data_IF_462896147353
#
_entry.id   IF_462896147353
#
_cell.length_a   1.000
_cell.length_b   1.000
_cell.length_c   1.000
_cell.angle_alpha   90.00
_cell.angle_beta   90.00
_cell.angle_gamma   90.00
#
_symmetry.space_group_name_H-M   'P 1'
#
loop_
_entity.id
_entity.type
_entity.pdbx_description
1 polymer ?
#
# COMPACT_ATOMS: atom_id res chain seq x y z
N UNK A 1 -2.82 -32.79 34.66
CA UNK A 1 -1.88 -32.03 35.19
C UNK A 1 -1.48 -30.91 33.95
N UNK A 2 -2.27 -30.07 33.23
CA UNK A 2 -2.28 -29.39 32.37
C UNK A 2 -1.04 -27.97 32.93
N UNK A 3 -0.25 -27.71 31.79
CA UNK A 3 0.40 -27.04 32.13
C UNK A 3 0.28 -25.83 30.54
N UNK A 4 -0.32 -25.29 31.25
CA UNK A 4 -0.98 -23.89 30.34
C UNK A 4 0.24 -22.96 30.06
N UNK A 5 1.16 -22.68 28.95
CA UNK A 5 2.13 -21.49 28.58
C UNK A 5 1.40 -20.45 28.17
N UNK A 6 0.67 -19.44 29.21
CA UNK A 6 0.42 -18.45 28.40
C UNK A 6 1.87 -17.37 27.87
N UNK A 7 1.89 -17.61 26.46
CA UNK A 7 2.69 -16.05 25.88
C UNK A 7 2.23 -15.19 25.73
N UNK A 8 3.26 -14.07 26.72
CA UNK A 8 2.80 -12.84 26.94
C UNK A 8 3.76 -11.63 25.67
N UNK A 9 2.63 -11.00 25.27
CA UNK A 9 3.41 -9.93 24.57
C UNK A 9 4.29 -9.30 24.83
N UNK A 10 5.30 -9.38 24.06
CA UNK A 10 6.53 -8.78 24.80
C UNK A 10 7.76 -8.14 24.26
N UNK A 11 7.89 -6.83 23.99
CA UNK A 11 9.37 -5.86 23.43
C UNK A 11 9.28 -5.87 21.90
N UNK A 12 8.24 -4.88 21.29
CA UNK A 12 8.39 -3.77 19.62
C UNK A 12 9.42 -3.05 20.63
N UNK A 13 10.58 -2.84 20.59
CA UNK A 13 11.64 -1.16 20.78
C UNK A 13 10.96 -0.65 19.52
N UNK A 14 10.61 0.38 19.60
CA UNK A 14 10.41 1.44 18.12
C UNK A 14 11.71 2.28 18.15
N UNK A 15 13.03 2.33 18.47
CA UNK A 15 13.97 2.77 18.29
C UNK A 15 14.94 2.05 17.07
N UNK A 16 14.76 1.59 16.70
CA UNK A 16 15.09 1.15 15.01
C UNK A 16 14.29 1.40 13.72
N UNK A 17 13.55 2.24 13.72
CA UNK A 17 13.27 3.14 12.52
C UNK A 17 14.51 4.49 12.42
N UNK A 18 15.28 3.96 12.11
CA UNK A 18 16.64 5.32 11.54
C UNK A 18 16.02 5.83 10.12
N UNK A 19 15.12 6.69 9.89
CA UNK A 19 15.03 7.41 9.21
C UNK A 19 14.92 8.69 9.39
N UNK A 20 15.51 9.67 8.57
CA UNK A 20 15.74 11.03 9.29
C UNK A 20 14.39 11.66 9.52
N UNK A 21 14.45 12.44 10.81
CA UNK A 21 13.42 12.50 11.37
C UNK A 21 12.03 12.23 11.46
N UNK A 22 11.69 11.50 12.59
CA UNK A 22 10.49 10.93 13.16
C UNK A 22 10.37 11.28 14.94
N UNK A 23 11.15 11.63 15.48
CA UNK A 23 11.47 11.50 17.02
C UNK A 23 11.08 13.24 16.94
N UNK A 24 10.57 13.82 16.88
CA UNK A 24 10.29 15.09 17.10
C UNK A 24 8.83 16.02 16.50
N UNK A 25 8.01 14.99 16.17
CA UNK A 25 6.39 15.18 15.76
C UNK A 25 5.09 14.84 16.23
N UNK A 26 5.38 13.99 16.63
CA UNK A 26 4.51 13.15 17.50
C UNK A 26 4.03 14.26 18.82
N UNK A 27 4.78 15.14 19.89
CA UNK A 27 4.28 16.03 20.70
C UNK A 27 3.60 16.79 19.98
N UNK A 28 3.41 17.25 19.04
CA UNK A 28 2.57 18.50 17.94
C UNK A 28 1.29 17.96 17.88
N UNK A 29 0.65 17.19 18.33
CA UNK A 29 -0.39 16.07 17.72
C UNK A 29 -1.12 17.22 18.93
N UNK A 30 -2.12 18.05 18.94
CA UNK A 30 -3.18 18.35 19.81
C UNK A 30 -3.36 17.09 20.81
N UNK A 31 -3.16 17.67 22.08
CA UNK A 31 -3.43 16.77 23.37
C UNK A 31 -5.35 16.20 23.21
N UNK A 32 -5.99 16.90 22.53
CA UNK A 32 -7.32 17.00 22.24
C UNK A 32 -7.68 15.98 21.70
N UNK A 33 -6.75 15.23 20.77
CA UNK A 33 -7.47 14.24 20.00
C UNK A 33 -6.68 12.68 20.00
N UNK A 34 -5.51 12.82 21.15
CA UNK A 34 -4.88 11.61 21.29
C UNK A 34 -6.03 11.39 22.61
N UNK A 35 -6.58 11.57 23.14
CA UNK A 35 -7.11 11.24 24.91
C UNK A 35 -8.15 10.27 24.67
N UNK A 36 -8.46 9.81 23.86
CA UNK A 36 -9.02 8.71 23.33
C UNK A 36 -9.43 8.16 22.25
N UNK A 37 -8.62 7.23 21.33
CA UNK A 37 -9.15 6.87 19.89
C UNK A 37 -10.38 6.09 19.75
N UNK A 38 -10.91 6.65 19.10
CA UNK A 38 -12.61 6.34 18.83
C UNK A 38 -12.60 4.77 17.89
N UNK A 39 -13.38 3.83 17.88
CA UNK A 39 -13.95 2.77 17.07
C UNK A 39 -15.53 3.46 15.82
N UNK A 40 -15.36 3.29 14.94
CA UNK A 40 -16.43 4.01 14.12
C UNK A 40 -17.13 3.19 13.52
N UNK A 41 -18.35 2.76 13.30
CA UNK A 41 -19.03 2.09 12.25
C UNK A 41 -19.55 2.42 11.60
N UNK A 42 -20.31 3.67 11.77
CA UNK A 42 -21.23 4.20 11.06
C UNK A 42 -20.54 5.23 10.32
N UNK A 43 -21.01 6.01 9.20
CA UNK A 43 -20.44 7.00 8.22
C UNK A 43 -20.66 8.36 8.99
N UNK A 44 -22.02 8.49 9.52
CA UNK A 44 -22.20 9.54 10.34
C UNK A 44 -21.64 10.02 11.34
N UNK A 45 -20.88 9.30 12.09
CA UNK A 45 -19.97 9.57 13.04
C UNK A 45 -18.70 10.23 13.15
N UNK A 46 -18.35 10.70 11.57
CA UNK A 46 -17.17 10.49 10.79
C UNK A 46 -17.19 12.58 10.92
N UNK A 47 -18.33 12.79 11.26
CA UNK A 47 -18.35 14.24 11.07
C UNK A 47 -17.78 15.62 11.83
N UNK A 48 -17.40 14.90 13.40
CA UNK A 48 -16.32 15.86 13.68
C UNK A 48 -14.68 15.29 13.62
N UNK A 49 -14.70 14.52 12.39
CA UNK A 49 -13.13 14.25 12.05
C UNK A 49 -13.40 14.34 10.45
N UNK A 50 -14.05 15.34 9.93
CA UNK A 50 -13.98 15.60 7.93
C UNK A 50 -12.70 16.55 8.60
N UNK A 51 -12.20 16.74 7.26
CA UNK A 51 -10.90 16.95 6.20
C UNK A 51 -9.64 16.22 7.07
N UNK A 52 -9.95 14.98 8.08
CA UNK A 52 -8.94 14.65 8.22
C UNK A 52 -7.74 14.08 7.31
N UNK A 53 -6.81 13.35 8.10
CA UNK A 53 -6.00 12.86 7.36
C UNK A 53 -6.25 10.94 7.43
N UNK A 54 -6.23 10.46 6.25
CA UNK A 54 -6.89 9.49 6.04
C UNK A 54 -6.26 8.15 6.03
N UNK A 55 -6.01 6.85 6.18
CA UNK A 55 -5.08 5.46 5.73
C UNK A 55 -6.02 4.83 5.26
N UNK A 56 -6.27 4.38 4.63
CA UNK A 56 -7.03 3.57 3.81
C UNK A 56 -6.37 1.92 3.94
N UNK A 57 -6.57 1.04 4.68
CA UNK A 57 -6.49 0.02 5.12
C UNK A 57 -7.32 -1.22 4.79
N UNK A 58 -6.70 -2.79 4.75
CA UNK A 58 -7.55 -4.22 4.91
C UNK A 58 -7.35 -4.51 6.26
N UNK A 59 -6.93 -3.93 7.37
CA UNK A 59 -6.94 -4.64 8.22
C UNK A 59 -5.36 -5.69 8.43
N UNK A 60 -5.22 -6.32 9.13
CA UNK A 60 -3.91 -6.83 9.95
C UNK A 60 -2.42 -6.45 9.04
N UNK A 61 -2.69 -5.30 10.61
CA UNK A 61 -1.87 -4.29 10.31
C UNK A 61 0.21 -4.79 10.84
N UNK A 62 0.93 -3.99 9.83
CA UNK A 62 1.99 -4.48 10.23
C UNK A 62 2.85 -2.66 10.65
N UNK A 63 3.99 -2.87 10.75
CA UNK A 63 4.72 -1.80 10.96
C UNK A 63 5.12 -0.89 9.26
N UNK A 64 4.61 -1.66 8.48
CA UNK A 64 4.50 -0.47 7.27
C UNK A 64 3.37 0.27 7.16
N UNK A 65 2.46 -0.16 8.00
CA UNK A 65 0.73 0.08 7.83
C UNK A 65 1.03 1.40 8.83
N UNK A 66 1.70 0.84 10.45
CA UNK A 66 2.17 2.34 11.63
C UNK A 66 3.12 3.34 10.77
N UNK A 67 4.07 3.34 9.73
CA UNK A 67 4.56 4.08 9.43
C UNK A 67 3.50 5.16 8.24
N UNK A 68 2.54 4.96 7.43
CA UNK A 68 1.91 5.82 7.04
C UNK A 68 1.06 6.52 8.52
N UNK A 69 0.24 5.92 9.25
CA UNK A 69 -0.51 6.78 10.29
C UNK A 69 0.81 7.74 11.10
N UNK A 70 1.91 6.92 11.44
CA UNK A 70 2.57 8.45 11.97
C UNK A 70 3.07 9.09 11.34
N UNK A 71 3.47 9.16 9.63
CA UNK A 71 3.43 10.23 8.80
C UNK A 71 1.92 10.64 8.38
N UNK A 72 0.84 10.39 8.89
CA UNK A 72 -0.23 11.25 8.93
C UNK A 72 -0.66 12.25 9.89
N UNK A 73 0.33 11.84 11.01
CA UNK A 73 0.07 12.16 12.28
C UNK A 73 0.87 13.43 12.19
N UNK A 74 2.11 13.56 11.36
CA UNK A 74 2.68 14.99 11.36
C UNK A 74 1.56 15.87 10.34
N UNK A 75 0.57 15.83 10.11
CA UNK A 75 0.02 16.62 9.86
C UNK A 75 -0.70 17.82 10.25
N UNK A 76 -1.30 16.94 11.40
CA UNK A 76 -1.89 17.99 12.95
C UNK A 76 -3.05 18.17 12.92
N UNK A 77 -3.61 16.97 11.35
CA UNK A 77 -5.20 16.86 11.49
C UNK A 77 -5.65 15.18 12.58
N UNK A 78 -6.96 15.04 13.03
CA UNK A 78 -6.90 13.42 13.46
C UNK A 78 -6.90 12.68 12.07
N UNK A 79 -6.07 11.79 12.75
CA UNK A 79 -5.93 10.55 11.92
C UNK A 79 -7.07 9.42 11.71
N UNK A 80 -7.70 9.05 10.50
CA UNK A 80 -8.57 7.89 10.75
C UNK A 80 -7.83 7.39 9.64
N UNK A 81 -7.99 5.74 10.34
CA UNK A 81 -7.47 4.51 9.84
C UNK A 81 -8.78 3.76 9.05
N UNK A 82 -8.62 3.41 8.18
CA UNK A 82 -10.33 2.48 7.70
C UNK A 82 -9.45 1.32 7.55
N UNK A 83 -10.17 0.32 8.35
CA UNK A 83 -10.28 -1.48 8.61
C UNK A 83 -11.33 -2.07 6.94
N UNK A 84 -11.46 -2.04 6.24
CA UNK A 84 -12.37 -2.47 5.48
C UNK A 84 -11.79 -3.79 4.29
N UNK A 85 -12.02 -5.31 4.38
CA UNK A 85 -11.56 -6.36 3.05
C UNK A 85 -12.35 -6.09 2.21
N UNK A 86 -12.03 -5.05 1.52
CA UNK A 86 -12.73 -5.01 0.43
C UNK A 86 -13.03 -6.06 -0.97
N UNK A 87 -14.74 -7.11 -0.69
CA UNK A 87 -14.60 -8.00 -1.59
C UNK A 87 -14.40 -7.69 -2.82
N UNK A 88 -15.24 -6.34 -3.56
CA UNK A 88 -14.70 -6.37 -5.43
C UNK A 88 -13.62 -6.68 -6.14
N UNK A 89 -12.54 -6.30 -4.98
CA UNK A 89 -11.19 -6.38 -5.55
C UNK A 89 -10.09 -7.47 -5.39
N UNK A 90 -10.89 -8.84 -4.98
CA UNK A 90 -10.10 -10.13 -5.11
C UNK A 90 -11.39 -10.48 -6.63
N UNK A 91 -10.04 -10.94 -6.59
CA UNK A 91 -10.50 -11.97 -8.18
C UNK A 91 -10.84 -13.67 -7.22
N UNK A 92 -11.69 -14.68 -8.39
CA UNK A 92 -12.41 -15.84 -7.94
C UNK A 92 -11.20 -16.82 -7.77
N UNK A 93 -11.22 -16.69 -6.54
CA UNK A 93 -9.92 -17.26 -5.88
C UNK A 93 -8.74 -17.03 -5.05
N UNK A 94 -8.92 -15.79 -5.05
CA UNK A 94 -7.91 -15.00 -4.04
C UNK A 94 -8.98 -15.25 -2.84
N UNK A 95 -8.07 -15.11 -1.74
CA UNK A 95 -8.27 -15.74 -0.55
C UNK A 95 -8.84 -15.00 0.72
N UNK A 96 -10.00 -14.15 0.25
CA UNK A 96 -10.92 -13.56 0.95
C UNK A 96 -11.65 -13.91 1.99
N UNK A 97 -11.37 -15.37 2.40
CA UNK A 97 -12.02 -16.38 3.26
C UNK A 97 -10.84 -16.18 4.54
N UNK A 98 -9.62 -16.18 3.72
CA UNK A 98 -8.30 -16.63 4.75
C UNK A 98 -7.34 -15.29 5.60
N UNK A 99 -8.26 -14.12 5.31
CA UNK A 99 -7.79 -12.51 5.51
C UNK A 99 -8.02 -12.82 6.94
N UNK A 100 -6.67 -12.51 7.71
CA UNK A 100 -6.77 -12.70 8.77
C UNK A 100 -7.39 -11.09 9.73
N UNK A 101 -8.18 -11.59 10.64
CA UNK A 101 -9.12 -9.97 11.09
C UNK A 101 -8.43 -10.57 12.99
N UNK A 102 -7.78 -9.80 13.10
CA UNK A 102 -7.11 -9.23 14.01
C UNK A 102 -7.19 -7.59 14.68
N UNK A 103 -8.41 -7.54 15.56
CA UNK A 103 -9.13 -6.01 15.33
C UNK A 103 -8.50 -5.46 17.03
N UNK A 104 -8.04 -6.54 17.57
CA UNK A 104 -7.56 -6.03 18.85
C UNK A 104 -5.93 -5.59 18.71
N UNK A 105 -5.06 -6.18 17.87
CA UNK A 105 -3.79 -5.72 17.80
C UNK A 105 -3.83 -4.99 16.24
N UNK A 106 -4.43 -4.70 15.83
CA UNK A 106 -5.05 -3.39 14.56
C UNK A 106 -4.94 -2.08 15.24
N UNK A 107 -6.05 -2.37 16.52
CA UNK A 107 -6.34 -1.26 17.68
C UNK A 107 -5.19 -0.90 18.37
N UNK A 108 -4.32 -1.75 18.93
CA UNK A 108 -3.11 -1.13 19.47
C UNK A 108 -2.01 -0.58 18.64
N UNK A 109 -1.73 -1.22 17.74
CA UNK A 109 -1.26 -0.69 16.72
C UNK A 109 -1.37 0.99 16.35
N UNK A 110 -2.78 0.67 16.21
CA UNK A 110 -3.41 2.45 15.17
C UNK A 110 -3.04 3.44 16.39
N UNK A 111 -3.54 2.99 17.85
CA UNK A 111 -3.29 3.67 18.88
C UNK A 111 -2.01 4.15 19.14
N UNK A 112 -0.93 3.31 18.70
CA UNK A 112 0.61 3.67 19.04
C UNK A 112 1.14 4.45 17.87
N UNK A 113 0.58 4.35 16.97
CA UNK A 113 1.01 5.00 15.72
C UNK A 113 0.07 6.52 15.52
N UNK A 114 -0.45 7.16 16.46
CA UNK A 114 -0.95 8.44 17.03
C UNK A 114 -2.27 8.27 15.93
N UNK A 115 -3.01 7.04 15.82
CA UNK A 115 -4.92 7.39 15.28
C UNK A 115 -5.68 8.33 15.97
N UNK A 116 -6.55 8.81 15.39
CA UNK A 116 -7.89 9.67 16.19
C UNK A 116 -8.97 8.58 16.42
N UNK A 117 -8.96 7.83 15.11
CA UNK A 117 -10.18 7.30 14.90
C UNK A 117 -9.81 5.88 14.23
N UNK A 118 -10.37 4.85 14.25
CA UNK A 118 -10.59 3.15 13.47
C UNK A 118 -12.00 3.73 12.70
N UNK A 119 -12.01 3.48 11.11
CA UNK A 119 -13.38 3.26 10.60
C UNK A 119 -13.63 2.21 10.07
N UNK A 120 -14.46 1.18 10.42
CA UNK A 120 -14.61 -0.05 10.53
C UNK A 120 -16.62 -0.62 9.55
N UNK A 121 -16.62 0.27 8.13
CA UNK A 121 -18.11 0.46 7.79
C UNK A 121 -18.36 -1.51 7.41
N UNK A 122 -19.35 -1.63 7.18
CA UNK A 122 -20.06 -2.77 7.61
C UNK A 122 -20.22 -2.66 5.78
N UNK A 123 -19.94 -4.42 4.89
CA UNK A 123 -19.78 -4.33 3.52
C UNK A 123 -21.57 -3.53 3.18
N UNK A 124 -22.38 -3.72 3.99
CA UNK A 124 -23.53 -3.02 3.45
C UNK A 124 -23.33 -1.17 3.49
N UNK A 125 -23.07 -0.77 4.34
CA UNK A 125 -22.55 0.64 4.24
C UNK A 125 -21.59 0.62 3.35
N UNK A 126 -20.40 -0.33 2.62
CA UNK A 126 -20.04 0.29 1.76
C UNK A 126 -20.95 -0.66 -0.13
N UNK A 127 -21.86 -1.29 -0.12
CA UNK A 127 -22.61 -1.52 -1.03
C UNK A 127 -23.79 -1.80 -0.37
N UNK A 128 -24.83 -0.90 -0.52
CA UNK A 128 -26.26 -1.20 0.00
C UNK A 128 -27.04 -1.89 -0.92
N UNK A 129 -26.29 -2.01 -2.12
CA UNK A 129 -27.08 -3.13 -3.42
C UNK A 129 -26.81 -4.53 -3.55
N UNK A 130 -26.01 -4.65 -2.54
CA UNK A 130 -24.87 -6.21 -2.77
C UNK A 130 -23.67 -5.87 -3.47
N UNK A 131 -23.28 -6.54 -3.72
CA UNK A 131 -21.83 -7.43 -3.77
C UNK A 131 -21.95 -6.99 -5.38
N UNK A 132 -22.76 -7.68 -5.90
CA UNK A 132 -23.08 -8.37 -7.85
C UNK A 132 -23.41 -6.57 -8.48
N UNK A 133 -24.44 -5.64 -7.62
CA UNK A 133 -24.00 -4.56 -8.40
C UNK A 133 -23.19 -3.59 -8.16
N UNK A 134 -22.32 -4.06 -6.81
CA UNK A 134 -21.43 -3.10 -6.79
C UNK A 134 -20.45 -3.26 -7.69
N UNK A 135 -19.86 -4.90 -8.26
CA UNK A 135 -19.24 -5.02 -9.27
C UNK A 135 -19.41 -4.38 -10.55
N UNK A 136 -20.92 -4.70 -11.31
CA UNK A 136 -21.02 -3.86 -12.41
C UNK A 136 -20.77 -2.51 -12.31
N UNK A 137 -21.16 -2.05 -11.32
CA UNK A 137 -20.84 -0.14 -11.23
C UNK A 137 -19.44 -0.19 -11.58
N UNK A 138 -18.48 -0.72 -10.41
CA UNK A 138 -16.81 -0.82 -10.50
C UNK A 138 -16.54 -1.40 -12.49
N UNK A 139 -16.95 -2.53 -12.53
CA UNK A 139 -16.91 -2.61 -13.99
C UNK A 139 -16.54 -0.90 -14.88
N UNK A 140 -18.15 -0.45 -14.79
CA UNK A 140 -18.38 0.99 -16.04
C UNK A 140 -17.62 1.98 -14.92
N UNK A 141 -17.02 2.18 -14.20
CA UNK A 141 -16.17 3.23 -13.69
C UNK A 141 -14.83 3.35 -14.99
N UNK A 142 -15.14 4.81 -15.32
CA UNK A 142 -14.27 5.29 -15.85
C UNK A 142 -12.46 5.63 -15.02
N UNK A 143 -11.83 4.34 -15.36
CA UNK A 143 -10.42 4.63 -14.88
C UNK A 143 -9.07 5.31 -15.69
N UNK A 144 -8.54 5.52 -14.25
CA UNK A 144 -7.02 6.30 -14.69
C UNK A 144 -6.26 5.26 -15.92
N UNK A 145 -5.75 6.10 -16.89
CA UNK A 145 -5.10 5.47 -18.25
C UNK A 145 -4.19 4.48 -17.41
N UNK A 146 -3.42 5.10 -16.09
CA UNK A 146 -2.19 4.22 -15.12
C UNK A 146 -3.07 2.51 -14.87
N UNK A 147 -4.42 2.53 -14.70
CA UNK A 147 -4.82 1.63 -14.34
C UNK A 147 -5.14 0.44 -15.16
N UNK A 148 -4.89 0.64 -17.06
CA UNK A 148 -5.37 -0.49 -17.88
C UNK A 148 -4.95 -0.13 -18.96
N UNK A 149 -3.44 0.28 -19.03
CA UNK A 149 -2.78 0.68 -20.08
C UNK A 149 -0.88 0.28 -19.74
N UNK A 150 -0.70 0.02 -18.43
CA UNK A 150 0.96 -0.22 -17.77
C UNK A 150 1.32 -1.70 -18.50
N UNK A 151 0.13 -2.90 -18.32
CA UNK A 151 0.29 -4.23 -18.58
C UNK A 151 0.78 -4.85 -17.59
N UNK A 152 0.88 -4.79 -15.91
CA UNK A 152 1.62 -4.59 -14.88
C UNK A 152 0.07 -5.35 -14.26
N UNK A 153 -0.24 -4.85 -12.61
CA UNK A 153 -1.11 -5.24 -12.16
C UNK A 153 -2.38 -5.72 -13.07
N UNK A 154 -2.65 -4.11 -13.92
CA UNK A 154 -3.85 -3.91 -14.69
C UNK A 154 -3.86 -5.39 -15.70
N UNK A 155 -2.67 -6.39 -15.83
CA UNK A 155 -2.57 -7.29 -16.92
C UNK A 155 -3.16 -8.65 -16.30
N UNK A 156 -2.38 -8.48 -14.69
CA UNK A 156 -2.42 -9.65 -13.80
C UNK A 156 -3.87 -10.35 -12.99
N UNK A 157 -4.33 -8.97 -13.00
CA UNK A 157 -5.26 -8.48 -12.06
C UNK A 157 -6.68 -7.60 -12.74
N UNK A 158 -7.40 -7.79 -13.92
CA UNK A 158 -8.32 -7.22 -14.38
C UNK A 158 -9.01 -6.58 -13.83
N UNK A 159 -9.70 -7.18 -13.22
CA UNK A 159 -11.09 -6.19 -11.94
C UNK A 159 -10.43 -5.30 -10.75
N UNK A 160 -9.26 -5.60 -11.00
CA UNK A 160 -8.51 -5.03 -9.73
C UNK A 160 -8.64 -3.58 -9.27
N UNK A 161 -8.18 -2.84 -10.65
CA UNK A 161 -8.32 -1.04 -9.98
C UNK A 161 -9.15 -0.63 -10.35
N UNK A 162 -10.54 -1.38 -10.92
CA UNK A 162 -12.12 -1.29 -10.66
C UNK A 162 -12.62 -0.96 -9.29
N UNK A 163 -12.49 -2.07 -9.10
CA UNK A 163 -12.71 -2.34 -7.27
C UNK A 163 -12.30 -1.45 -6.47
N UNK A 164 -10.68 -1.69 -6.68
CA UNK A 164 -9.71 -0.24 -5.65
C UNK A 164 -10.39 1.20 -5.63
N UNK A 165 -10.78 1.80 -6.76
CA UNK A 165 -11.05 3.07 -7.48
C UNK A 165 -12.72 2.73 -6.62
N UNK A 166 -13.48 2.06 -7.09
CA UNK A 166 -14.52 2.03 -6.18
C UNK A 166 -14.82 2.32 -4.33
N UNK A 167 -13.97 1.56 -4.02
CA UNK A 167 -13.77 1.49 -2.41
C UNK A 167 -13.26 2.70 -1.95
N UNK A 168 -11.97 3.17 -2.72
CA UNK A 168 -11.41 4.51 -1.91
C UNK A 168 -12.31 5.98 -2.75
N UNK A 169 -13.04 5.65 -3.56
CA UNK A 169 -13.87 6.64 -3.84
C UNK A 169 -14.76 6.77 -2.88
N UNK A 170 -15.90 6.18 -2.35
CA UNK A 170 -16.59 5.55 -1.33
C UNK A 170 -15.81 6.15 -0.07
N UNK A 171 -14.78 5.70 0.63
CA UNK A 171 -14.22 6.16 1.58
C UNK A 171 -13.44 7.10 1.44
N UNK A 172 -13.35 8.66 0.33
CA UNK A 172 -13.04 9.71 0.28
C UNK A 172 -14.48 10.20 0.46
N UNK A 173 -15.75 9.92 0.20
CA UNK A 173 -17.22 10.59 -0.02
C UNK A 173 -17.26 10.75 1.79
N UNK A 174 -17.21 9.37 2.35
CA UNK A 174 -17.85 9.10 4.24
C UNK A 174 -16.98 10.06 4.83
N UNK A 175 -15.67 9.60 4.40
CA UNK A 175 -14.41 10.14 5.64
C UNK A 175 -13.95 11.99 5.03
N UNK A 176 -14.65 12.46 3.89
CA UNK A 176 -13.96 13.61 3.57
C UNK A 176 -12.92 14.41 4.14
N UNK A 177 -11.61 13.55 3.66
CA UNK A 177 -10.39 14.09 4.43
C UNK A 177 -9.98 15.01 3.24
N UNK A 178 -8.76 15.55 4.25
CA UNK A 178 -8.54 16.97 3.06
C UNK A 178 -6.53 16.33 2.68
N UNK A 179 -6.07 15.18 3.88
CA UNK A 179 -5.17 14.05 2.96
C UNK A 179 -5.40 12.58 3.00
N UNK A 180 -4.48 12.25 2.31
CA UNK A 180 -4.95 10.57 1.75
C UNK A 180 -3.45 10.09 1.92
N UNK A 181 -2.86 9.16 2.45
CA UNK A 181 -1.67 8.30 2.80
C UNK A 181 -1.81 6.86 2.09
N UNK A 182 -0.98 6.21 1.39
CA UNK A 182 -0.88 5.61 0.62
C UNK A 182 0.88 4.77 0.28
N UNK A 183 0.81 3.56 0.61
CA UNK A 183 2.25 3.47 0.66
C UNK A 183 3.14 3.26 -1.01
N UNK A 184 4.28 3.46 -1.03
CA UNK A 184 4.69 3.39 -2.39
C UNK A 184 5.17 1.55 -3.02
N UNK A 185 4.84 1.41 -1.97
CA UNK A 185 4.78 -1.04 -2.26
C UNK A 185 3.51 -1.10 -3.44
N UNK A 186 2.79 -0.77 -3.35
CA UNK A 186 1.65 -0.77 -4.36
C UNK A 186 1.67 0.51 -5.49
N UNK A 187 2.82 0.27 -5.96
CA UNK A 187 2.74 1.77 -6.54
C UNK A 187 2.11 2.23 -7.66
N UNK A 188 2.14 1.22 -8.50
CA UNK A 188 0.48 1.51 -9.67
C UNK A 188 -0.76 1.68 -8.89
N UNK A 189 -1.33 0.85 -7.57
CA UNK A 189 -2.15 1.54 -6.86
C UNK A 189 -2.36 3.40 -6.87
N UNK A 190 -0.93 3.54 -5.83
CA UNK A 190 -1.31 4.91 -5.76
C UNK A 190 -0.48 5.83 -7.07
N UNK A 191 -0.79 5.61 -8.35
CA UNK A 191 -0.52 6.38 -9.26
C UNK A 191 -2.09 6.58 -9.62
N UNK A 192 -3.11 5.16 -9.83
CA UNK A 192 -4.23 5.08 -9.68
C UNK A 192 -5.22 6.25 -9.24
N UNK A 193 -4.76 5.80 -7.90
CA UNK A 193 -5.32 7.19 -6.89
C UNK A 193 -5.06 8.61 -6.91
N UNK A 194 -4.15 9.20 -7.38
CA UNK A 194 -3.59 10.18 -7.65
C UNK A 194 -3.91 10.51 -8.78
N UNK A 195 -4.56 10.02 -10.08
CA UNK A 195 -5.16 10.58 -10.95
C UNK A 195 -6.32 10.04 -10.90
N UNK A 196 -7.19 9.14 -10.33
CA UNK A 196 -8.27 9.40 -9.73
C UNK A 196 -8.39 11.32 -8.76
N UNK A 197 -8.03 10.97 -7.81
CA UNK A 197 -8.20 12.21 -6.63
C UNK A 197 -8.09 13.41 -7.82
N UNK A 198 -7.35 13.73 -8.73
CA UNK A 198 -7.01 15.08 -9.32
C UNK A 198 -8.16 14.87 -10.48
N UNK A 199 -8.44 13.50 -11.41
CA UNK A 199 -9.37 14.16 -12.19
C UNK A 199 -10.97 14.75 -11.66
N UNK A 200 -11.17 13.87 -10.51
CA UNK A 200 -12.48 13.93 -9.73
C UNK A 200 -12.28 15.46 -8.58
N UNK A 201 -11.19 15.85 -8.93
CA UNK A 201 -10.60 17.71 -7.70
C UNK A 201 -11.96 18.12 -7.23
N UNK A 202 -12.80 18.01 -8.34
CA UNK A 202 -14.31 18.79 -8.39
C UNK A 202 -14.73 18.43 -6.92
N UNK A 203 -15.13 17.18 -6.83
CA UNK A 203 -15.77 16.14 -5.72
C UNK A 203 -14.96 16.09 -4.72
N UNK A 204 -13.41 16.07 -4.63
CA UNK A 204 -12.86 16.19 -3.32
C UNK A 204 -11.65 17.58 -3.39
N UNK A 205 -12.60 18.15 -3.18
CA UNK A 205 -11.98 19.54 -3.19
C UNK A 205 -11.10 19.85 -1.76
N UNK A 206 -9.54 19.83 -2.35
CA UNK A 206 -8.96 19.91 -0.91
C UNK A 206 -8.04 18.85 -1.04
N UNK A 207 -8.42 17.68 -1.18
CA UNK A 207 -7.30 16.22 -1.00
C UNK A 207 -6.26 16.18 -1.53
N UNK A 208 -5.59 16.05 -1.06
CA UNK A 208 -3.93 15.70 -1.38
C UNK A 208 -3.72 13.84 -0.92
N UNK A 209 -3.01 13.44 -2.30
CA UNK A 209 -2.88 11.64 -2.16
C UNK A 209 -1.42 11.99 -1.95
N UNK A 210 -0.65 11.85 -0.64
CA UNK A 210 0.37 11.28 -0.37
C UNK A 210 0.93 9.99 -0.25
N UNK A 211 2.43 9.74 -0.98
CA UNK A 211 3.17 8.98 -1.47
C UNK A 211 3.70 8.89 -0.33
N UNK A 212 4.15 7.01 0.44
CA UNK A 212 4.60 7.36 1.43
C UNK A 212 6.00 5.87 1.83
N UNK A 213 7.21 6.08 1.59
CA UNK A 213 8.41 4.97 1.21
C UNK A 213 8.04 3.60 1.84
N UNK A 214 8.14 2.47 1.01
CA UNK A 214 7.96 1.37 1.07
C UNK A 214 8.83 0.81 2.62
N UNK A 215 8.22 0.53 3.49
CA UNK A 215 8.80 -0.11 4.81
C UNK A 215 9.57 -1.37 4.62
N UNK A 216 10.67 -1.48 4.85
CA UNK A 216 11.63 -2.88 4.66
C UNK A 216 12.23 -3.23 5.72
N UNK A 217 12.23 -4.63 5.99
CA UNK A 217 12.75 -5.26 6.92
C UNK A 217 14.22 -5.30 7.38
N UNK A 218 15.19 -5.54 8.00
CA UNK A 218 16.18 -4.78 8.57
C UNK A 218 17.10 -6.04 7.47
N UNK A 219 16.84 -7.04 6.31
CA UNK A 219 17.16 -7.42 5.16
C UNK A 219 17.27 -7.05 3.62
N UNK A 220 15.99 -5.91 4.05
CA UNK A 220 15.59 -5.33 2.83
C UNK A 220 14.34 -5.75 2.16
N UNK A 221 13.71 -6.85 2.58
CA UNK A 221 12.31 -7.34 2.19
C UNK A 221 11.27 -6.42 2.80
N UNK A 222 10.44 -6.28 1.82
CA UNK A 222 9.35 -5.46 1.56
C UNK A 222 8.53 -5.84 2.35
N UNK A 223 8.22 -5.19 3.50
CA UNK A 223 6.75 -5.70 4.66
C UNK A 223 5.66 -5.95 3.94
N UNK A 224 4.81 -6.83 3.94
CA UNK A 224 3.70 -7.20 3.26
C UNK A 224 2.71 -8.09 4.77
N UNK A 225 2.00 -8.09 5.00
CA UNK A 225 0.95 -9.39 5.78
C UNK A 225 1.14 -10.62 4.93
N UNK A 226 1.65 -10.63 3.81
CA UNK A 226 2.00 -11.84 2.77
C UNK A 226 2.95 -12.08 3.72
N UNK A 227 4.06 -12.00 3.84
CA UNK A 227 5.66 -12.23 4.19
C UNK A 227 4.98 -13.27 5.55
N UNK A 228 3.96 -13.43 6.22
CA UNK A 228 3.99 -14.34 7.35
C UNK A 228 3.43 -15.99 6.49
N UNK A 229 3.66 -15.92 4.91
CA UNK A 229 2.45 -17.34 4.38
C UNK A 229 4.25 -18.07 4.36
N UNK A 230 5.26 -17.08 3.93
CA UNK A 230 6.72 -17.77 3.46
C UNK A 230 7.31 -18.77 4.85
N UNK A 231 7.87 -19.89 4.34
CA UNK A 231 8.34 -20.72 5.17
C UNK A 231 10.09 -19.94 5.26
N UNK A 232 10.94 -20.30 6.26
CA UNK A 232 11.92 -20.21 6.73
C UNK A 232 12.39 -19.92 5.69
N UNK A 233 12.95 -21.07 4.74
CA UNK A 233 13.53 -21.47 3.11
C UNK A 233 13.22 -19.99 2.37
N UNK A 234 11.89 -20.34 1.90
CA UNK A 234 11.08 -19.53 1.43
C UNK A 234 11.70 -17.61 1.86
N UNK A 235 11.84 -17.29 2.88
CA UNK A 235 12.32 -16.35 3.36
C UNK A 235 13.36 -15.25 2.80
N UNK A 236 14.41 -16.88 2.88
CA UNK A 236 15.73 -16.11 2.25
C UNK A 236 15.36 -15.93 0.50
N UNK A 237 14.70 -16.80 0.02
CA UNK A 237 14.75 -16.70 -1.82
C UNK A 237 13.61 -15.17 -1.95
N UNK A 238 12.81 -15.06 -1.46
CA UNK A 238 12.17 -13.47 -1.23
C UNK A 238 13.42 -12.83 -0.99
N UNK A 239 14.49 -12.66 -0.74
CA UNK A 239 15.62 -11.31 -0.88
C UNK A 239 16.04 -11.55 -2.35
N UNK A 240 15.94 -12.80 -3.23
CA UNK A 240 15.86 -11.77 -4.86
C UNK A 240 15.12 -10.55 -5.16
N UNK A 241 14.03 -10.28 -4.91
CA UNK A 241 13.50 -8.87 -5.03
C UNK A 241 14.18 -8.01 -4.60
N UNK A 242 14.66 -7.28 -3.34
CA UNK A 242 15.30 -6.74 -3.13
C UNK A 242 16.79 -6.40 -3.90
N UNK A 243 17.31 -7.67 -4.05
CA UNK A 243 18.78 -7.65 -4.59
C UNK A 243 18.29 -7.16 -6.17
N UNK A 244 17.30 -7.98 -6.94
CA UNK A 244 16.91 -7.60 -8.18
C UNK A 244 16.95 -6.07 -8.78
N UNK A 245 16.07 -4.87 -7.38
CA UNK A 245 15.80 -3.83 -7.69
C UNK A 245 17.06 -3.01 -7.15
N UNK A 246 18.41 -3.71 -6.66
CA UNK A 246 19.38 -3.05 -6.09
C UNK A 246 19.87 -3.18 -7.17
N UNK A 247 20.42 -4.32 -7.98
CA UNK A 247 21.08 -4.64 -9.39
C UNK A 247 20.19 -2.97 -10.57
N UNK A 248 19.19 -3.27 -10.25
CA UNK A 248 18.28 -2.65 -11.58
C UNK A 248 18.89 -0.88 -11.05
N UNK A 249 18.97 -0.55 -9.91
CA UNK A 249 19.30 0.72 -9.44
C UNK A 249 20.92 0.99 -10.22
N UNK A 250 21.82 -0.01 -9.82
CA UNK A 250 23.00 0.12 -10.13
C UNK A 250 22.96 -0.02 -11.71
N UNK A 251 23.01 -0.46 -12.27
CA UNK A 251 22.86 -0.70 -13.92
C UNK A 251 22.36 0.25 -14.32
N UNK A 252 21.03 0.56 -14.35
CA UNK A 252 20.83 1.90 -14.73
C UNK A 252 21.60 3.70 -14.32
N UNK A 253 22.34 3.40 -12.81
CA UNK A 253 22.92 4.41 -12.60
C UNK A 253 24.80 4.25 -13.68
N UNK A 254 25.01 3.07 -14.17
CA UNK A 254 26.40 2.60 -15.05
C UNK A 254 25.58 2.85 -16.56
N UNK A 255 24.72 3.67 -16.96
CA UNK A 255 23.71 4.41 -18.19
C UNK A 255 23.89 2.73 -18.55
N UNK A 256 23.04 1.35 -18.06
CA UNK A 256 22.95 0.39 -19.33
C UNK A 256 21.69 0.34 -19.44
N UNK A 257 21.66 -0.24 -20.90
CA UNK A 257 20.27 -0.42 -21.83
C UNK A 257 19.43 -0.90 -21.21
N UNK A 258 17.89 -0.08 -20.81
CA UNK A 258 16.47 -0.53 -20.14
C UNK A 258 16.67 -1.97 -20.55
N UNK A 259 16.23 -2.73 -21.33
CA UNK A 259 16.24 -4.22 -21.64
C UNK A 259 17.53 -4.86 -21.48
N UNK A 260 18.71 -4.74 -21.16
CA UNK A 260 19.55 -5.68 -20.60
C UNK A 260 19.53 -5.24 -18.94
N UNK A 261 19.04 -4.39 -18.45
CA UNK A 261 18.65 -4.34 -17.02
C UNK A 261 17.40 -5.14 -16.66
N UNK A 262 16.55 -4.98 -17.53
CA UNK A 262 15.47 -5.79 -17.30
C UNK A 262 15.79 -7.34 -17.26
N UNK A 263 16.92 -7.72 -17.82
CA UNK A 263 17.50 -8.78 -18.21
C UNK A 263 17.86 -9.19 -17.21
N UNK A 264 18.73 -8.83 -16.20
CA UNK A 264 19.23 -9.14 -15.13
C UNK A 264 18.59 -8.96 -13.96
N UNK A 265 17.95 -7.93 -13.76
CA UNK A 265 16.71 -8.38 -12.86
C UNK A 265 15.95 -9.57 -12.60
N UNK A 266 15.68 -10.18 -14.00
CA UNK A 266 15.00 -12.12 -14.23
C UNK A 266 15.86 -12.08 -13.79
N UNK A 267 17.52 -12.87 -14.50
CA UNK A 267 18.63 -13.61 -13.85
C UNK A 267 18.68 -13.72 -12.45
N UNK A 268 18.51 -12.42 -11.31
CA UNK A 268 18.58 -12.77 -10.40
C UNK A 268 17.65 -12.97 -9.46
N UNK A 269 16.23 -12.58 -10.09
CA UNK A 269 14.89 -13.12 -9.34
C UNK A 269 14.64 -15.19 -10.07
N UNK A 270 15.31 -15.34 -10.96
CA UNK A 270 15.36 -16.57 -11.70
C UNK A 270 16.18 -17.46 -10.60
N UNK A 271 17.63 -17.25 -9.82
CA UNK A 271 18.69 -17.66 -9.51
C UNK A 271 17.97 -18.12 -7.80
N UNK A 272 16.87 -17.02 -7.55
CA UNK A 272 16.10 -16.78 -6.53
C UNK A 272 14.96 -18.00 -6.29
N UNK A 273 14.68 -18.61 -7.42
CA UNK A 273 13.59 -19.79 -7.31
C UNK A 273 12.03 -18.96 -7.65
N UNK A 274 12.08 -17.33 -7.89
CA UNK A 274 11.10 -16.73 -7.88
C UNK A 274 10.39 -16.84 -9.32
N UNK A 275 9.54 -17.06 -9.39
CA UNK A 275 8.37 -17.21 -10.58
C UNK A 275 8.11 -16.01 -11.57
N UNK A 276 9.24 -14.92 -12.05
CA UNK A 276 8.42 -13.57 -12.64
C UNK A 276 7.46 -13.66 -13.34
N UNK A 277 6.03 -12.84 -12.88
CA UNK A 277 5.32 -12.17 -13.89
C UNK A 277 5.69 -10.97 -14.63
N UNK A 278 6.36 -10.30 -14.36
CA UNK A 278 7.13 -8.90 -14.75
C UNK A 278 8.41 -8.78 -13.79
N UNK A 279 9.96 -8.22 -14.11
CA UNK A 279 10.04 -7.87 -13.58
C UNK A 279 10.59 -6.42 -14.67
N UNK A 280 10.32 -5.02 -14.65
CA UNK A 280 10.35 -3.60 -15.96
C UNK A 280 10.96 -3.00 -15.27
N UNK A 281 11.46 -1.61 -16.02
CA UNK A 281 11.72 -0.67 -15.85
C UNK A 281 10.74 0.26 -16.53
N UNK A 282 9.98 1.74 -15.92
CA UNK A 282 8.93 1.98 -16.51
C UNK A 282 8.99 3.59 -16.00
N UNK A 283 8.59 4.36 -16.86
CA UNK A 283 8.61 6.46 -16.55
C UNK A 283 7.85 5.83 -15.46
N UNK A 284 8.38 6.81 -14.75
CA UNK A 284 7.31 7.50 -12.68
C UNK A 284 6.24 7.11 -12.92
N UNK A 285 5.94 8.28 -14.00
CA UNK A 285 4.42 8.85 -13.80
C UNK A 285 3.35 8.65 -14.40
N UNK A 286 3.58 7.33 -15.64
CA UNK A 286 2.84 6.67 -16.34
C UNK A 286 2.87 5.33 -16.35
N UNK A 287 3.95 4.63 -15.46
CA UNK A 287 4.30 3.44 -15.59
C UNK A 287 4.69 3.06 -17.42
N UNK A 288 4.31 3.45 -18.07
CA UNK A 288 4.46 3.12 -19.62
C UNK A 288 6.24 2.94 -19.70
N UNK A 289 6.30 1.91 -20.70
CA UNK A 289 7.76 0.80 -21.35
C UNK A 289 8.70 2.72 -22.04
N UNK A 290 9.42 2.78 -21.51
CA UNK A 290 10.53 3.45 -21.86
C UNK A 290 12.22 2.74 -22.23
N UNK A 291 12.49 3.20 -23.50
CA UNK A 291 13.65 2.44 -24.20
C UNK A 291 15.19 2.96 -23.25
N UNK A 292 15.14 4.11 -22.96
CA UNK A 292 16.47 5.02 -22.50
C UNK A 292 16.04 6.12 -21.30
N UNK A 293 16.86 6.38 -20.20
CA UNK A 293 16.77 7.65 -19.50
C UNK A 293 16.80 9.05 -20.49
N UNK A 294 15.49 9.26 -20.86
CA UNK A 294 16.08 11.02 -21.58
C UNK A 294 15.68 12.29 -20.49
N UNK A 295 16.01 13.16 -20.83
CA UNK A 295 15.88 14.40 -19.71
C UNK A 295 15.19 14.71 -19.47
N UNK A 296 13.84 14.43 -20.45
CA UNK A 296 12.35 14.73 -19.94
C UNK A 296 11.76 13.84 -18.84
N UNK A 297 12.27 13.02 -18.53
CA UNK A 297 11.52 12.06 -17.57
C UNK A 297 12.13 12.85 -16.44
N UNK A 298 11.17 13.68 -15.98
CA UNK A 298 11.72 14.98 -14.83
C UNK A 298 11.49 13.58 -13.73
N UNK A 299 10.58 12.65 -13.08
CA UNK A 299 10.13 12.41 -12.31
C UNK A 299 11.15 10.94 -12.04
N UNK A 300 12.10 11.06 -13.16
CA UNK A 300 12.61 9.16 -13.01
C UNK A 300 11.84 8.09 -13.86
N UNK A 301 12.56 7.21 -12.98
CA UNK A 301 11.74 6.00 -13.69
C UNK A 301 11.22 4.61 -12.19
N UNK A 302 10.61 3.96 -12.55
CA UNK A 302 10.56 2.99 -11.52
C UNK A 302 10.92 1.79 -12.14
N UNK A 303 11.93 1.28 -11.13
CA UNK A 303 11.90 -0.70 -11.45
C UNK A 303 10.86 -1.13 -10.71
N UNK A 304 9.46 -2.27 -11.49
CA UNK A 304 8.68 -2.85 -10.75
C UNK A 304 8.99 -4.35 -11.23
N UNK A 305 8.52 -5.25 -10.18
CA UNK A 305 8.45 -6.47 -10.04
C UNK A 305 6.98 -7.17 -8.96
N UNK A 306 6.69 -8.08 -10.25
CA UNK A 306 6.01 -9.14 -9.41
C UNK A 306 6.57 -10.22 -9.46
N UNK A 307 6.82 -11.31 -8.51
CA UNK A 307 6.91 -12.73 -8.63
C UNK A 307 6.44 -13.56 -7.47
N UNK A 308 5.92 -14.58 -8.12
CA UNK A 308 5.47 -15.52 -7.43
C UNK A 308 7.07 -16.73 -6.06
N UNK A 309 6.60 -17.09 -4.72
CA UNK A 309 7.28 -17.80 -4.68
C UNK A 309 6.61 -19.04 -4.10
N UNK A 310 6.51 -19.97 -4.55
CA UNK A 310 5.51 -21.12 -4.02
C UNK A 310 4.03 -20.98 -3.96
N UNK A 311 3.13 -19.91 -4.70
CA UNK A 311 2.02 -19.93 -4.49
C UNK A 311 2.10 -18.30 -3.96
N UNK A 312 2.69 -18.24 -3.07
CA UNK A 312 2.85 -16.87 -2.31
C UNK A 312 3.18 -15.66 -3.66
N UNK A 313 2.16 -14.81 -3.68
CA UNK A 313 2.72 -13.21 -4.44
C UNK A 313 3.24 -12.35 -4.07
N UNK A 314 4.47 -11.82 -3.81
CA UNK A 314 5.17 -10.78 -3.77
C UNK A 314 5.39 -9.38 -5.11
N UNK A 315 5.50 -8.58 -4.44
CA UNK A 315 5.97 -7.43 -5.20
C UNK A 315 6.55 -6.39 -4.63
N UNK A 316 7.36 -5.79 -5.24
CA UNK A 316 8.48 -4.84 -4.72
C UNK A 316 8.62 -3.33 -6.00
N UNK A 317 9.25 -3.00 -5.60
CA UNK A 317 9.58 -1.04 -6.21
C UNK A 317 10.38 -0.92 -6.22
N UNK A 318 11.60 0.47 -6.71
CA UNK A 318 12.74 1.00 -6.41
C UNK A 318 12.45 2.40 -7.54
N UNK A 319 12.89 3.36 -7.05
CA UNK A 319 12.79 4.71 -8.13
C UNK A 319 14.33 4.53 -8.64
N UNK A 320 14.63 4.68 -9.85
CA UNK A 320 15.64 4.65 -10.43
C UNK A 320 16.06 6.04 -11.17
N UNK A 321 16.85 6.56 -11.15
CA UNK A 321 17.04 7.76 -11.99
C UNK A 321 18.74 7.50 -12.59
N UNK A 322 18.69 8.03 -13.75
CA UNK A 322 19.82 8.13 -14.72
C UNK A 322 20.99 8.63 -14.67
N UNK A 323 22.52 8.47 -14.87
CA UNK A 323 23.21 9.45 -14.43
C UNK A 323 23.14 10.91 -14.51
#
# INVERSE_FOLDING_TARGET
MQVQTCMSAGNFRWNNLKGPCLHGGLERIKAEYLRHMQIIEHAESLEPLHACALVPTMGALHAGHASLIQRAALDGRPVVVSLFVNPTQFAAGEDFSKYPRTLQADRELCQAAGAAAIFIPSVQDMYPHGVDAANAEAAQMKLPLVATQPKLEDAQRPTHFAGVCQVVAKLFDMCQPAAAYFGEKDFQQLRVIQDMARREGARWQNLVVHACPTIRESDGLAMSSRNRYLQANQRENALGLSRALTVAQESVRAGMDIAAVENEMRRVLTRHELLVEYAVIRAHDTLLPIEKFEPQLKSGARALIAARLEGVRLIDNASCSGA
#
